data_IF_167054872020
#
_entry.id   IF_167054872020
#
_cell.length_a   1.000
_cell.length_b   1.000
_cell.length_c   1.000
_cell.angle_alpha   90.00
_cell.angle_beta   90.00
_cell.angle_gamma   90.00
#
_symmetry.space_group_name_H-M   'P 1'
#
loop_
_entity.id
_entity.type
_entity.pdbx_description
1 polymer ?
#
# COMPACT_ATOMS: atom_id res chain seq x y z
N UNK A 1 1.84 -0.80 2.36
CA UNK A 1 1.39 -1.12 3.59
C UNK A 1 0.54 -2.03 3.91
N UNK A 2 1.14 -3.19 4.20
CA UNK A 2 -0.69 -4.46 4.56
C UNK A 2 -0.71 -4.96 5.93
N UNK A 3 -1.56 -5.56 6.78
CA UNK A 3 -1.75 -6.38 7.91
C UNK A 3 -2.83 -7.49 7.38
N UNK A 4 -1.68 -9.03 7.86
CA UNK A 4 -2.71 -10.07 8.21
C UNK A 4 -4.05 -10.06 8.95
N UNK A 5 -4.13 -9.19 10.29
CA UNK A 5 -4.68 -8.73 10.62
C UNK A 5 -6.24 -7.89 10.24
N UNK A 6 -5.70 -7.08 9.61
CA UNK A 6 -6.73 -6.17 9.02
C UNK A 6 -7.42 -6.34 7.96
N UNK A 7 -8.87 -6.74 8.06
CA UNK A 7 -9.72 -7.16 7.38
C UNK A 7 -9.84 -6.13 5.68
N UNK A 8 -9.26 -4.66 6.30
CA UNK A 8 -9.72 -3.66 5.77
C UNK A 8 -8.45 -4.21 4.09
N UNK A 9 -6.92 -4.63 4.85
CA UNK A 9 -6.13 -4.89 4.16
C UNK A 9 -6.49 -6.04 3.19
N UNK A 10 -7.00 -6.91 4.01
CA UNK A 10 -7.52 -8.54 3.42
C UNK A 10 -8.52 -7.77 1.88
N UNK A 11 -9.34 -7.10 2.10
CA UNK A 11 -10.27 -6.55 1.10
C UNK A 11 -9.60 -5.82 -0.50
N UNK A 12 -8.39 -5.15 -0.21
CA UNK A 12 -7.64 -4.53 -0.78
C UNK A 12 -6.37 -5.55 -1.42
N UNK A 13 -6.50 -6.70 -1.37
CA UNK A 13 -5.36 -7.71 -1.77
C UNK A 13 -5.73 -7.89 -3.68
N UNK A 14 -7.00 -8.74 -4.03
CA UNK A 14 -6.91 -8.69 -5.20
C UNK A 14 -7.06 -7.19 -6.21
N UNK A 15 -7.42 -6.16 -5.37
CA UNK A 15 -7.35 -4.77 -6.15
C UNK A 15 -5.63 -4.29 -6.41
N UNK A 16 -5.12 -4.71 -5.29
CA UNK A 16 -3.66 -4.40 -5.44
C UNK A 16 -2.90 -5.35 -6.25
N UNK A 17 -3.48 -6.26 -6.52
CA UNK A 17 -2.85 -7.52 -7.96
C UNK A 17 -3.28 -7.05 -9.33
N UNK A 18 -4.51 -6.56 -9.10
CA UNK A 18 -5.28 -5.40 -10.61
C UNK A 18 -4.24 -4.61 -10.88
N UNK A 19 -4.23 -3.59 -9.72
CA UNK A 19 -3.36 -2.08 -10.08
C UNK A 19 -1.71 -2.18 -9.97
N UNK A 20 -1.33 -3.53 -9.88
CA UNK A 20 -0.01 -4.19 -10.33
C UNK A 20 0.03 -4.51 -11.64
N UNK A 21 -0.96 -5.67 -12.11
CA UNK A 21 -1.00 -5.43 -13.77
C UNK A 21 -1.39 -4.47 -14.37
N UNK A 22 -1.57 -3.61 -14.11
CA UNK A 22 -2.04 -2.37 -14.84
C UNK A 22 -0.65 -1.84 -14.62
N UNK A 23 0.23 -1.61 -13.50
CA UNK A 23 1.25 -0.36 -13.97
C UNK A 23 2.71 -1.16 -13.81
N UNK A 24 2.66 -2.60 -13.83
CA UNK A 24 4.11 -3.37 -14.08
C UNK A 24 4.70 -2.63 -14.96
N UNK A 25 4.35 -2.95 -16.00
CA UNK A 25 4.89 -2.76 -17.25
C UNK A 25 5.15 -1.48 -17.80
N UNK A 26 4.98 -0.77 -16.93
CA UNK A 26 5.46 0.73 -17.59
C UNK A 26 6.70 0.86 -16.17
N UNK A 27 7.08 0.29 -15.50
CA UNK A 27 8.21 -0.06 -15.07
C UNK A 27 7.88 0.76 -13.46
N UNK A 28 7.17 0.47 -12.61
CA UNK A 28 6.89 1.00 -11.76
C UNK A 28 7.17 -0.40 -10.95
N UNK A 29 8.31 0.02 -9.92
CA UNK A 29 8.25 -1.10 -8.84
C UNK A 29 7.76 -1.22 -7.97
N UNK A 30 7.12 -2.69 -7.20
CA UNK A 30 6.16 -2.77 -6.17
C UNK A 30 6.90 -3.78 -4.94
N UNK A 31 6.20 -2.97 -3.65
CA UNK A 31 6.76 -3.69 -2.07
C UNK A 31 5.93 -3.24 -1.47
N UNK A 32 5.25 -4.98 -0.76
CA UNK A 32 4.66 -4.39 0.56
C UNK A 32 5.59 -4.43 1.72
N UNK A 33 5.23 -4.02 3.09
CA UNK A 33 5.29 -3.96 4.14
C UNK A 33 4.49 -4.01 5.36
N UNK A 34 4.77 -5.28 6.04
CA UNK A 34 4.02 -5.12 7.45
C UNK A 34 4.63 -5.52 8.31
N UNK A 35 3.85 -4.11 8.97
CA UNK A 35 4.84 -3.33 10.37
C UNK A 35 3.70 -4.02 11.53
N UNK A 36 3.22 -4.65 11.39
CA UNK A 36 2.55 -4.58 12.86
C UNK A 36 3.29 -5.62 13.53
N UNK A 37 4.02 -5.14 14.92
CA UNK A 37 4.29 -5.75 15.70
C UNK A 37 3.87 -7.09 16.56
N UNK A 38 2.32 -7.38 16.67
CA UNK A 38 1.56 -8.37 16.75
C UNK A 38 1.17 -9.49 16.05
N UNK A 39 1.94 -9.53 14.51
CA UNK A 39 1.83 -10.71 13.69
C UNK A 39 2.83 -11.17 12.99
N UNK A 40 2.98 -12.65 13.01
CA UNK A 40 3.77 -14.32 13.32
C UNK A 40 3.95 -13.73 11.61
N UNK A 41 5.25 -14.33 11.13
CA UNK A 41 5.93 -15.09 10.14
C UNK A 41 4.88 -16.14 9.67
N UNK A 42 4.11 -16.79 10.34
CA UNK A 42 3.43 -18.02 9.50
C UNK A 42 2.00 -17.36 9.37
N UNK A 43 1.70 -15.81 10.22
CA UNK A 43 0.43 -15.31 9.77
C UNK A 43 0.86 -14.36 8.61
N UNK A 44 1.71 -13.89 7.99
CA UNK A 44 2.42 -13.21 7.15
C UNK A 44 2.09 -14.16 5.73
N UNK A 45 2.98 -15.45 6.13
CA UNK A 45 3.05 -16.40 4.88
C UNK A 45 1.89 -16.89 4.64
N UNK A 46 0.65 -17.05 5.18
CA UNK A 46 -0.75 -17.39 5.28
C UNK A 46 -1.07 -16.32 4.26
N UNK A 47 -1.24 -14.97 4.73
CA UNK A 47 -1.62 -13.67 3.68
C UNK A 47 -0.54 -13.64 2.27
N UNK A 48 0.95 -14.11 2.53
CA UNK A 48 1.27 -14.06 1.00
C UNK A 48 0.89 -15.39 0.32
N UNK A 49 0.03 -16.25 0.76
CA UNK A 49 -0.22 -17.49 -0.12
C UNK A 49 -1.44 -17.55 -0.16
N UNK A 50 -2.56 -17.15 0.45
CA UNK A 50 -4.56 -16.82 -0.28
C UNK A 50 -4.09 -16.00 -0.75
N UNK A 51 -3.95 -14.74 -1.09
CA UNK A 51 -3.68 -13.57 -2.50
C UNK A 51 -2.22 -13.75 -3.05
N UNK A 52 -1.73 -14.09 -3.67
CA UNK A 52 0.01 -14.23 -4.11
C UNK A 52 -0.27 -12.88 -4.73
N UNK A 53 0.31 -12.06 -3.60
CA UNK A 53 0.74 -10.93 -4.03
C UNK A 53 1.71 -10.40 -5.47
N UNK A 54 1.71 -10.21 -6.35
CA UNK A 54 2.91 -10.58 -7.25
C UNK A 54 4.03 -9.69 -7.02
N UNK A 55 4.11 -9.01 -5.72
CA UNK A 55 5.46 -8.64 -5.45
C UNK A 55 5.80 -8.60 -3.92
N UNK A 56 7.10 -8.34 -3.65
CA UNK A 56 7.54 -9.17 -2.32
C UNK A 56 6.85 -8.64 -0.89
N UNK A 57 6.81 -9.24 0.12
CA UNK A 57 6.22 -8.75 1.36
C UNK A 57 7.00 -8.72 1.98
N UNK A 58 7.63 -7.44 2.48
CA UNK A 58 8.69 -7.54 4.03
C UNK A 58 8.23 -7.44 5.30
N UNK A 59 8.71 -7.74 6.12
CA UNK A 59 7.99 -7.62 7.96
C UNK A 59 9.11 -6.46 8.10
N UNK A 60 8.18 -5.20 8.68
CA UNK A 60 9.00 -4.00 9.42
C UNK A 60 8.71 -4.37 11.00
N UNK A 61 9.06 -5.20 12.13
CA UNK A 61 8.94 -5.38 13.50
C UNK A 61 9.21 -4.13 14.17
N UNK A 62 10.65 -3.72 13.62
CA UNK A 62 11.08 -2.55 14.31
C UNK A 62 10.22 -1.35 14.14
N UNK A 63 8.94 -1.06 13.54
CA UNK A 63 8.43 0.07 13.17
C UNK A 63 9.29 0.62 12.26
N UNK A 64 10.15 0.43 11.61
CA UNK A 64 11.39 1.79 11.39
C UNK A 64 11.54 2.27 10.25
N UNK A 65 10.18 1.63 9.15
CA UNK A 65 9.91 2.07 7.54
C UNK A 65 8.47 2.89 8.08
N UNK A 66 8.05 2.58 8.69
CA UNK A 66 6.60 3.29 9.12
C UNK A 66 6.57 4.91 10.04
N UNK A 67 7.63 4.66 11.08
CA UNK A 67 7.79 5.98 11.49
C UNK A 67 8.92 6.71 10.84
N UNK A 68 9.34 6.28 9.56
CA UNK A 68 10.77 7.07 8.93
C UNK A 68 9.55 7.62 7.29
N UNK A 69 8.45 6.96 7.30
CA UNK A 69 7.75 7.27 6.13
C UNK A 69 6.26 7.84 6.90
N UNK A 70 5.93 8.59 7.90
CA UNK A 70 4.98 8.81 8.33
C UNK A 70 3.56 8.08 8.20
N UNK A 71 3.84 6.70 7.65
CA UNK A 71 2.49 5.83 7.80
C UNK A 71 1.69 5.33 9.18
N UNK A 72 0.68 5.68 9.51
CA UNK A 72 -0.39 5.49 10.35
C UNK A 72 -1.14 4.69 10.21
N UNK A 73 -1.71 3.86 9.42
CA UNK A 73 -2.64 3.22 9.10
C UNK A 73 -2.66 1.92 8.24
N UNK A 74 -3.00 1.04 7.85
CA UNK A 74 -3.28 -0.42 6.66
C UNK A 74 -4.43 -0.48 6.51
N UNK A 75 -4.62 -0.99 5.44
CA UNK A 75 -4.10 -0.70 4.26
C UNK A 75 -3.75 1.09 3.99
N UNK A 76 -2.28 0.75 3.69
CA UNK A 76 -1.76 2.33 3.00
C UNK A 76 -0.72 2.31 2.22
N UNK A 77 -0.68 3.15 1.43
CA UNK A 77 0.23 3.23 -0.12
C UNK A 77 1.58 4.68 0.52
N UNK A 78 2.56 4.44 -0.31
CA UNK A 78 3.56 5.28 -0.43
C UNK A 78 3.85 5.23 -1.86
N UNK A 79 4.05 6.52 -2.69
CA UNK A 79 4.92 6.11 -3.88
C UNK A 79 6.15 6.99 -3.74
N UNK A 80 7.24 6.24 -4.40
CA UNK A 80 8.24 7.24 -4.39
C UNK A 80 8.85 7.41 -5.99
N UNK A 81 9.13 8.92 -6.53
CA UNK A 81 9.74 8.69 -8.04
C UNK A 81 11.32 8.17 -8.00
N UNK A 82 11.62 8.08 -9.00
CA UNK A 82 13.09 7.79 -9.35
C UNK A 82 14.20 8.15 -8.16
N UNK A 83 13.72 9.58 -7.88
CA UNK A 83 14.73 10.11 -6.77
C UNK A 83 14.87 9.25 -5.59
N UNK A 84 13.71 8.63 -5.46
CA UNK A 84 13.38 8.00 -4.04
C UNK A 84 12.51 9.14 -2.84
N UNK A 85 12.20 10.42 -3.68
CA UNK A 85 11.27 11.35 -3.11
C UNK A 85 9.89 10.54 -2.82
N UNK A 86 9.46 11.19 -1.67
CA UNK A 86 8.04 10.78 -1.32
C UNK A 86 7.19 11.93 -2.42
N UNK A 87 6.08 11.02 -3.43
CA UNK A 87 5.01 12.24 -4.07
C UNK A 87 3.78 11.76 -3.84
N UNK A 88 3.61 10.42 -3.02
CA UNK A 88 2.44 10.36 -2.58
C UNK A 88 2.11 9.65 -1.44
N UNK A 89 1.50 9.74 -0.35
CA UNK A 89 1.39 8.93 1.40
C UNK A 89 -0.21 8.82 1.15
N UNK A 90 -0.47 8.20 1.48
CA UNK A 90 -2.37 7.89 1.37
C UNK A 90 -3.01 6.78 1.04
N UNK A 91 -4.46 7.07 1.62
CA UNK A 91 -4.91 5.37 1.14
C UNK A 91 -4.73 5.12 -0.84
N UNK A 92 -5.39 4.06 -0.43
CA UNK A 92 -4.97 3.39 -2.26
C UNK A 92 -5.95 4.03 -3.22
N UNK A 93 -6.94 4.04 -2.40
CA UNK A 93 -8.46 4.67 -2.96
C UNK A 93 -8.94 5.23 -2.02
N UNK A 94 -10.49 6.10 -2.45
CA UNK A 94 -11.51 6.58 -2.06
C UNK A 94 -12.45 5.22 -1.10
N UNK A 95 -12.70 4.26 -1.37
CA UNK A 95 -13.85 3.09 -1.30
C UNK A 95 -13.40 1.86 -1.01
N UNK A 96 -13.55 1.37 0.58
CA UNK A 96 -13.20 0.18 0.91
C UNK A 96 -13.79 -1.03 -0.22
N UNK A 97 -15.23 -0.32 -0.54
CA UNK A 97 -15.94 -1.19 -1.44
C UNK A 97 -15.61 -0.95 -3.10
N UNK A 98 -15.12 -2.21 -4.34
CA UNK A 98 -14.99 -2.07 -5.43
C UNK A 98 -15.94 -1.05 -6.22
N UNK A 99 -17.20 -1.13 -5.85
CA UNK A 99 -18.21 -0.58 -6.01
C UNK A 99 -18.35 0.81 -6.60
N UNK A 100 -17.87 1.29 -4.99
CA UNK A 100 -18.28 2.52 -4.87
C UNK A 100 -16.81 3.40 -4.59
N UNK A 101 -15.60 2.67 -5.34
CA UNK A 101 -14.71 3.82 -5.53
C UNK A 101 -14.43 4.47 -7.06
N UNK A 102 -14.53 5.96 -6.94
CA UNK A 102 -14.53 7.23 -7.89
C UNK A 102 -13.37 7.62 -7.72
N UNK A 103 -12.41 7.08 -7.01
CA UNK A 103 -10.77 7.67 -7.23
C UNK A 103 -10.14 6.84 -7.00
N UNK A 104 -9.03 6.48 -7.49
CA UNK A 104 -7.82 5.71 -7.46
C UNK A 104 -6.49 6.05 -7.28
N UNK A 105 -6.48 6.81 -5.98
CA UNK A 105 -4.99 8.15 -5.55
C UNK A 105 -3.82 7.62 -5.73
N UNK A 106 -3.69 6.08 -5.71
CA UNK A 106 -2.22 5.46 -6.28
C UNK A 106 -1.73 5.65 -7.55
N UNK A 107 -3.07 5.07 -7.82
CA UNK A 107 -2.98 5.13 -9.83
C UNK A 107 -2.83 6.56 -10.63
N UNK A 108 -3.51 7.13 -10.00
CA UNK A 108 -3.69 8.46 -10.26
C UNK A 108 -2.12 9.12 -10.14
N UNK A 109 -1.43 9.19 -8.90
CA UNK A 109 -0.46 9.59 -8.34
C UNK A 109 0.94 9.00 -9.61
N UNK A 110 0.75 7.87 -9.67
CA UNK A 110 1.84 7.10 -10.57
C UNK A 110 1.85 7.28 -12.09
N UNK A 111 0.60 7.89 -12.00
CA UNK A 111 0.15 7.75 -13.73
C UNK A 111 0.78 9.63 -13.81
N UNK A 112 0.58 10.27 -12.81
CA UNK A 112 0.99 11.58 -13.09
C UNK A 112 2.39 11.92 -13.45
N UNK A 113 3.46 10.85 -12.27
CA UNK A 113 4.80 10.72 -12.30
C UNK A 113 5.33 10.51 -13.68
N UNK A 114 4.69 8.87 -13.88
CA UNK A 114 5.25 8.63 -15.30
C UNK A 114 4.93 9.38 -16.55
N UNK A 115 3.96 10.34 -16.21
CA UNK A 115 3.78 11.65 -17.32
C UNK A 115 4.58 13.04 -17.08
N UNK A 116 5.48 13.08 -15.95
CA UNK A 116 6.33 13.89 -16.13
C UNK A 116 5.87 15.13 -14.76
N UNK A 117 4.33 14.94 -14.53
CA UNK A 117 3.40 16.09 -14.12
C UNK A 117 3.20 16.38 -12.60
N UNK A 118 3.27 17.11 -11.88
CA UNK A 118 3.20 17.13 -10.50
C UNK A 118 1.76 16.18 -9.83
N UNK A 119 1.72 15.01 -8.64
CA UNK A 119 0.82 14.68 -8.08
C UNK A 119 -0.53 15.96 -7.09
N UNK A 120 -1.54 15.87 -7.60
CA UNK A 120 -2.54 16.81 -7.57
C UNK A 120 -2.88 16.71 -5.97
N UNK A 121 -3.32 15.38 -5.29
CA UNK A 121 -3.00 14.92 -3.97
C UNK A 121 -2.50 14.38 -3.44
N UNK A 122 -1.16 14.58 -2.37
CA UNK A 122 0.30 14.21 -2.47
C UNK A 122 0.10 13.47 -0.97
N UNK A 123 -1.31 13.88 -0.32
CA UNK A 123 -1.49 12.83 0.94
C UNK A 123 -2.90 12.65 1.10
N UNK A 124 -3.89 11.89 1.69
CA UNK A 124 -5.46 11.47 2.18
C UNK A 124 -5.11 10.44 2.59
N UNK A 125 -5.59 10.13 3.51
CA UNK A 125 -6.09 9.30 4.94
C UNK A 125 -7.38 8.73 4.89
N UNK A 126 -6.86 7.05 4.15
CA UNK A 126 -8.87 6.51 4.04
C UNK A 126 -9.05 5.65 5.17
N UNK A 127 -10.01 4.87 5.37
CA UNK A 127 -10.52 3.54 5.78
C UNK A 127 -9.20 2.45 6.39
N UNK A 128 -9.24 2.55 7.40
CA UNK A 128 -7.68 1.61 7.87
C UNK A 128 -7.81 1.03 9.37
N UNK A 129 -7.04 0.07 9.67
CA UNK A 129 -6.52 0.10 11.17
C UNK A 129 -5.63 0.56 11.10
N UNK A 130 -5.25 1.14 12.92
CA UNK A 130 -4.59 1.10 13.31
C UNK A 130 -3.19 0.78 13.65
N UNK A 131 -1.76 1.10 12.66
CA UNK A 131 -0.55 0.27 12.96
C UNK A 131 -0.70 -0.72 14.45
N UNK A 132 -0.41 -1.56 15.15
CA UNK A 132 -0.12 -2.30 16.02
C UNK A 132 1.46 -2.20 16.51
N UNK A 133 1.48 -1.37 17.32
CA UNK A 133 2.57 -0.98 17.58
C UNK A 133 3.25 -2.06 19.10
N UNK A 134 2.50 -2.56 19.41
CA UNK A 134 2.49 -3.99 20.56
C UNK A 134 1.91 -4.98 20.55
#
# INVERSE_FOLDING_TARGET
>A
FLSAECPVSRDYEDRLAALWRALEPRGVRWLAVAPNANESNEQLARMAASAPLPFPLLRDPGLRAVQTLGITKTPAALVLDAGGAVRYRGAIDDARYPPRVQRQYVKEAVEALLAGRPVAHPEGWGLGCAIKRR
#
